data_IF_313701948350
#
_entry.id   IF_313701948350
#
_cell.length_a   1.000
_cell.length_b   1.000
_cell.length_c   1.000
_cell.angle_alpha   90.00
_cell.angle_beta   90.00
_cell.angle_gamma   90.00
#
_symmetry.space_group_name_H-M   'P 1'
#
loop_
_entity.id
_entity.type
_entity.pdbx_description
1 polymer ?
#
# COMPACT_ATOMS: atom_id res chain seq x y z
N UNK A 1 22.07 10.00 2.87
CA UNK A 1 22.21 9.11 3.34
C UNK A 1 22.26 8.22 2.28
N UNK A 2 23.26 7.34 1.92
CA UNK A 2 23.54 6.55 1.57
C UNK A 2 23.04 4.62 1.96
N UNK A 3 21.64 3.89 1.47
CA UNK A 3 21.02 2.43 2.05
C UNK A 3 22.12 2.01 2.05
N UNK A 4 22.67 0.81 2.74
CA UNK A 4 23.14 -0.68 2.32
C UNK A 4 22.39 -1.22 1.50
N UNK A 5 23.30 -2.12 0.70
CA UNK A 5 22.75 -3.23 -0.17
C UNK A 5 21.80 -3.94 0.75
N UNK A 6 21.91 -4.00 1.95
CA UNK A 6 21.21 -5.46 2.71
C UNK A 6 19.83 -4.96 2.32
N UNK A 7 19.89 -3.17 2.66
CA UNK A 7 18.54 -2.54 2.88
C UNK A 7 17.78 -2.44 1.95
N UNK A 8 18.53 -2.10 0.94
CA UNK A 8 18.39 -2.60 -0.76
C UNK A 8 17.14 -3.59 -1.17
N UNK A 9 17.88 -4.85 -0.78
CA UNK A 9 17.76 -6.05 -0.85
C UNK A 9 16.08 -6.68 -0.26
N UNK A 10 16.08 -6.16 1.13
CA UNK A 10 14.85 -6.26 1.90
C UNK A 10 13.88 -5.68 1.64
N UNK A 11 14.25 -4.07 1.36
CA UNK A 11 13.09 -3.50 0.53
C UNK A 11 12.56 -3.81 -0.57
N UNK A 12 13.34 -4.24 -2.05
CA UNK A 12 13.12 -4.29 -2.71
C UNK A 12 12.22 -5.92 -2.98
N UNK A 13 12.77 -6.44 -1.55
CA UNK A 13 11.92 -8.00 -1.63
C UNK A 13 10.23 -8.06 -0.80
N UNK A 14 10.14 -6.75 0.40
CA UNK A 14 9.00 -5.99 0.60
C UNK A 14 8.44 -5.81 -0.48
N UNK A 15 8.57 -4.68 -1.35
CA UNK A 15 7.93 -4.47 -3.06
C UNK A 15 7.60 -5.29 -3.65
N UNK A 16 8.24 -6.60 -3.74
CA UNK A 16 7.71 -7.86 -4.55
C UNK A 16 6.46 -8.86 -3.87
N UNK A 17 6.55 -8.91 -2.53
CA UNK A 17 5.20 -9.06 -2.10
C UNK A 17 4.75 -8.43 -1.84
N UNK A 18 4.18 -6.74 -2.09
CA UNK A 18 3.24 -6.38 -2.18
C UNK A 18 2.65 -6.34 -4.12
N UNK A 19 3.72 -6.34 -4.81
CA UNK A 19 3.12 -6.92 -5.99
C UNK A 19 2.45 -7.91 -6.66
N UNK A 20 3.06 -8.90 -5.91
CA UNK A 20 2.11 -10.03 -6.01
C UNK A 20 0.63 -10.03 -5.25
N UNK A 21 0.10 -8.69 -4.83
CA UNK A 21 -0.84 -9.11 -4.12
C UNK A 21 -1.94 -7.54 -4.45
N UNK A 22 -1.29 -7.16 -5.79
CA UNK A 22 -1.88 -6.05 -6.63
C UNK A 22 -2.92 -6.48 -6.98
N UNK A 23 -4.39 -5.72 -7.12
CA UNK A 23 -5.35 -6.19 -7.42
C UNK A 23 -6.67 -7.01 -6.72
N UNK A 24 -5.61 -7.54 -5.49
CA UNK A 24 -6.64 -8.10 -4.54
C UNK A 24 -7.00 -7.63 -3.57
N UNK A 25 -6.52 -6.59 -2.86
CA UNK A 25 -6.41 -6.23 -1.78
C UNK A 25 -7.35 -4.78 -1.53
N UNK A 26 -8.10 -4.71 -2.43
CA UNK A 26 -8.87 -3.65 -2.97
C UNK A 26 -10.02 -3.58 -1.50
N UNK A 27 -10.75 -2.78 -0.38
CA UNK A 27 -10.24 -1.11 -0.77
C UNK A 27 -8.86 -0.81 -0.10
N UNK A 28 -7.84 -1.60 0.29
CA UNK A 28 -6.82 -0.99 0.90
C UNK A 28 -5.68 -1.32 0.15
N UNK A 29 -4.71 -0.13 0.27
CA UNK A 29 -3.38 -0.72 -0.89
C UNK A 29 -2.84 -2.05 -0.30
N UNK A 30 -1.93 -2.57 -1.28
CA UNK A 30 -0.95 -3.85 -1.54
C UNK A 30 0.25 -3.18 -0.61
N UNK A 31 0.36 -3.58 0.46
CA UNK A 31 1.86 -3.23 1.34
C UNK A 31 2.58 -4.68 1.53
N UNK A 32 3.92 -4.35 1.69
CA UNK A 32 4.91 -5.84 1.97
C UNK A 32 4.95 -5.24 3.08
N UNK A 33 6.06 -6.16 3.54
CA UNK A 33 6.45 -6.07 5.52
C UNK A 33 7.17 -7.68 5.04
N UNK A 34 8.67 -7.27 5.31
CA UNK A 34 9.52 -7.86 5.57
C UNK A 34 10.21 -7.49 7.09
N UNK A 35 10.33 -8.50 8.05
CA UNK A 35 10.93 -8.25 9.39
C UNK A 35 12.51 -9.16 9.26
N UNK A 36 13.62 -8.93 9.84
CA UNK A 36 15.10 -8.77 9.66
C UNK A 36 15.50 -9.12 10.93
N UNK A 37 16.14 -10.13 11.42
CA UNK A 37 16.93 -10.22 12.51
C UNK A 37 18.36 -10.80 12.54
N UNK A 38 19.53 -10.33 12.72
CA UNK A 38 21.12 -10.53 12.71
C UNK A 38 20.86 -10.78 11.25
N UNK A 39 20.32 -9.67 10.16
CA UNK A 39 20.84 -10.15 8.71
C UNK A 39 20.12 -11.44 7.92
N UNK A 40 19.00 -11.78 9.02
CA UNK A 40 18.23 -12.86 7.98
C UNK A 40 16.52 -12.40 8.12
N UNK A 41 15.28 -13.26 7.33
CA UNK A 41 14.48 -12.62 6.79
C UNK A 41 14.02 -13.51 8.39
N UNK A 42 13.14 -13.15 9.30
CA UNK A 42 12.18 -13.82 10.04
C UNK A 42 10.86 -14.38 10.16
N UNK A 43 10.26 -13.35 9.28
CA UNK A 43 8.89 -13.33 8.98
C UNK A 43 9.00 -12.24 7.58
N UNK A 44 7.84 -12.09 7.25
CA UNK A 44 7.18 -11.55 6.05
C UNK A 44 5.64 -11.57 5.87
N UNK A 45 5.22 -10.37 4.75
CA UNK A 45 3.64 -10.89 4.34
C UNK A 45 3.59 -9.68 3.87
N UNK A 46 2.66 -9.37 2.89
CA UNK A 46 1.62 -8.49 2.34
C UNK A 46 0.07 -8.47 2.62
N UNK A 47 -0.66 -7.10 2.52
CA UNK A 47 -1.79 -7.22 2.73
C UNK A 47 -2.48 -8.28 2.11
N UNK A 48 -3.43 -8.92 3.18
CA UNK A 48 -3.81 -9.88 2.44
C UNK A 48 -5.62 -9.76 1.55
N UNK A 49 -5.97 -10.33 0.40
CA UNK A 49 -7.39 -10.75 -0.27
C UNK A 49 -8.02 -9.74 0.69
N UNK A 50 -9.39 -8.65 0.05
CA UNK A 50 -10.10 -7.64 0.82
C UNK A 50 -9.35 -7.05 1.50
N UNK A 51 -7.86 -6.61 1.72
CA UNK A 51 -7.35 -5.69 2.23
C UNK A 51 -7.03 -5.70 3.88
N UNK A 52 -7.35 -6.89 4.54
CA UNK A 52 -7.17 -7.28 6.00
C UNK A 52 -6.83 -8.59 5.89
N UNK A 53 -6.14 -8.97 6.65
CA UNK A 53 -5.23 -8.12 7.87
C UNK A 53 -4.27 -7.42 6.72
N UNK A 54 -3.73 -6.37 7.71
CA UNK A 54 -2.43 -5.64 7.25
C UNK A 54 -1.33 -6.40 6.65
N UNK A 55 -0.25 -6.16 6.16
CA UNK A 55 1.14 -7.26 5.86
C UNK A 55 1.65 -6.90 7.38
N UNK A 56 1.89 -6.12 7.89
CA UNK A 56 2.74 -5.52 9.71
C UNK A 56 1.73 -6.74 10.86
N UNK A 57 0.55 -6.75 10.67
CA UNK A 57 -0.47 -7.60 11.55
C UNK A 57 -0.37 -9.10 11.44
N UNK A 58 0.16 -9.19 10.27
CA UNK A 58 0.25 -10.88 9.36
C UNK A 58 1.74 -11.13 10.26
N UNK A 59 2.94 -9.83 9.65
CA UNK A 59 4.68 -10.35 9.89
C UNK A 59 4.85 -10.74 11.17
N UNK A 60 4.27 -9.49 11.85
CA UNK A 60 4.69 -9.96 13.25
C UNK A 60 4.56 -10.89 14.15
N UNK A 61 3.19 -11.55 14.21
CA UNK A 61 2.71 -12.70 15.00
C UNK A 61 3.69 -13.66 14.39
N UNK A 62 3.75 -13.64 12.97
CA UNK A 62 4.97 -14.79 12.45
C UNK A 62 6.40 -15.05 13.04
N UNK A 63 6.78 -13.60 13.00
CA UNK A 63 7.69 -13.59 13.27
C UNK A 63 7.87 -13.82 15.27
N UNK A 64 7.04 -14.20 15.86
CA UNK A 64 7.09 -14.66 17.27
C UNK A 64 7.88 -13.42 17.89
N UNK A 65 8.72 -14.68 19.10
CA UNK A 65 9.58 -13.87 20.16
C UNK A 65 10.93 -13.57 19.18
N UNK A 66 11.13 -13.51 18.23
CA UNK A 66 12.39 -12.98 17.10
C UNK A 66 11.55 -11.55 17.26
N UNK A 67 10.92 -11.31 16.79
CA UNK A 67 10.90 -9.92 16.25
C UNK A 67 11.24 -9.09 17.29
N UNK A 68 11.19 -8.74 18.27
CA UNK A 68 12.32 -7.49 19.49
C UNK A 68 13.69 -7.50 19.03
N UNK A 69 13.94 -6.52 18.90
CA UNK A 69 15.03 -5.73 18.81
C UNK A 69 15.06 -6.03 17.10
N UNK A 70 14.13 -6.73 16.31
CA UNK A 70 14.33 -6.61 14.55
C UNK A 70 13.98 -5.40 14.29
N UNK A 71 14.45 -5.22 12.92
CA UNK A 71 14.53 -4.44 11.95
C UNK A 71 13.39 -4.74 10.79
N UNK A 72 12.17 -3.85 10.89
CA UNK A 72 10.91 -3.95 9.71
C UNK A 72 11.48 -3.12 8.10
N UNK A 73 11.12 -3.50 6.87
CA UNK A 73 11.18 -3.00 5.81
C UNK A 73 9.31 -2.56 5.48
N UNK A 74 8.81 -1.84 5.19
CA UNK A 74 7.20 -1.71 5.04
C UNK A 74 7.52 -0.71 3.65
N UNK A 75 6.59 -0.92 2.83
CA UNK A 75 6.49 -1.01 1.55
C UNK A 75 5.55 0.93 1.65
N UNK A 76 4.43 0.83 2.86
CA UNK A 76 4.14 2.14 2.89
C UNK A 76 4.23 2.29 4.51
N UNK A 77 4.10 3.68 4.92
CA UNK A 77 4.29 3.75 6.26
C UNK A 77 2.63 3.85 6.94
N UNK A 78 3.37 2.60 8.44
CA UNK A 78 2.02 2.29 9.23
C UNK A 78 1.10 3.13 9.86
N UNK A 79 0.18 2.53 9.61
CA UNK A 79 -0.84 3.41 9.94
C UNK A 79 -0.72 3.75 11.33
N UNK A 80 -1.02 5.03 11.46
CA UNK A 80 -0.76 6.06 12.79
C UNK A 80 -2.41 5.88 13.48
N UNK A 81 -3.24 5.83 12.85
CA UNK A 81 -4.76 5.46 13.33
C UNK A 81 -5.76 4.86 12.34
N UNK A 82 -6.82 4.05 12.44
CA UNK A 82 -8.03 3.68 11.81
C UNK A 82 -8.93 3.92 12.21
N UNK A 83 -9.83 4.02 10.84
CA UNK A 83 -11.44 4.17 10.71
C UNK A 83 -11.90 3.46 12.31
N UNK A 84 -12.23 2.08 12.11
CA UNK A 84 -12.54 1.40 13.19
C UNK A 84 -11.69 1.58 14.25
N UNK A 85 -11.03 2.01 14.98
CA UNK A 85 -10.64 2.65 16.41
C UNK A 85 -10.11 1.44 17.25
N UNK A 86 -9.13 0.33 15.96
CA UNK A 86 -8.37 -0.22 16.52
C UNK A 86 -7.18 -0.25 16.56
N UNK A 87 -6.24 -0.87 17.18
CA UNK A 87 -4.78 -0.64 17.16
C UNK A 87 -4.15 -0.55 15.91
N UNK A 88 -3.14 0.39 16.01
CA UNK A 88 -3.08 0.71 14.13
C UNK A 88 -1.25 -0.19 14.08
N UNK A 89 -1.02 -0.21 13.00
CA UNK A 89 0.18 -1.00 12.70
C UNK A 89 1.68 -0.06 13.47
N UNK A 90 1.44 1.11 13.44
CA UNK A 90 2.46 2.12 14.51
C UNK A 90 2.56 1.09 16.21
N UNK A 91 0.79 0.81 16.53
CA UNK A 91 1.39 0.60 17.55
C UNK A 91 1.51 -0.95 17.85
N UNK A 92 0.83 -1.43 17.03
CA UNK A 92 1.14 -3.21 17.12
C UNK A 92 2.85 -3.49 16.98
N UNK A 93 3.55 -2.71 15.96
CA UNK A 93 5.36 -2.25 15.57
C UNK A 93 5.82 -1.57 16.79
N UNK A 94 5.28 -0.83 18.07
CA UNK A 94 6.26 -0.80 18.96
C UNK A 94 5.71 -1.61 20.06
N UNK A 95 4.31 -2.46 20.50
CA UNK A 95 3.88 -3.47 21.13
C UNK A 95 5.19 -4.24 21.00
N UNK A 96 5.41 -5.31 19.69
CA UNK A 96 5.86 -6.02 19.58
C UNK A 96 7.49 -5.83 19.91
N UNK A 97 7.96 -4.26 20.15
CA UNK A 97 9.65 -4.24 20.30
C UNK A 97 10.51 -4.13 19.47
N UNK A 98 9.90 -3.60 18.31
CA UNK A 98 10.88 -3.64 16.76
C UNK A 98 11.76 -2.68 17.29
N UNK A 99 13.39 -2.93 17.00
CA UNK A 99 14.31 -1.63 17.28
C UNK A 99 14.61 -0.21 16.11
N UNK A 100 14.30 -0.61 14.79
CA UNK A 100 14.18 -0.21 13.74
C UNK A 100 13.11 -0.47 12.59
N UNK A 101 12.31 0.45 11.79
CA UNK A 101 11.25 0.72 10.82
C UNK A 101 12.20 1.40 9.81
N UNK A 102 12.33 0.73 8.92
CA UNK A 102 12.47 1.36 7.29
C UNK A 102 11.18 1.74 6.61
N UNK A 103 10.94 2.84 5.94
CA UNK A 103 9.63 2.99 4.74
C UNK A 103 10.04 3.25 3.98
N UNK A 104 9.93 2.73 2.56
CA UNK A 104 9.41 3.11 1.12
C UNK A 104 8.78 4.25 1.14
N UNK A 105 7.64 4.68 1.06
CA UNK A 105 6.87 5.46 1.05
C UNK A 105 5.73 6.59 2.48
N UNK A 106 6.18 7.59 2.16
CA UNK A 106 4.86 8.23 3.34
C UNK A 106 3.73 8.24 3.18
N UNK A 107 2.80 7.75 3.65
CA UNK A 107 1.28 7.79 3.27
C UNK A 107 0.38 9.17 3.62
N UNK A 108 0.18 9.70 2.87
CA UNK A 108 -0.81 11.19 2.82
C UNK A 108 -1.88 11.25 3.48
N UNK A 109 -2.53 9.73 3.67
CA UNK A 109 -3.86 9.64 4.03
C UNK A 109 -4.42 10.56 5.59
N UNK A 110 -5.22 10.55 5.89
CA UNK A 110 -5.63 11.22 7.62
C UNK A 110 -5.39 10.07 8.29
N UNK A 111 -5.11 8.67 7.73
CA UNK A 111 -4.90 7.41 8.98
C UNK A 111 -3.13 7.43 9.35
N UNK A 112 -2.66 7.60 8.47
CA UNK A 112 -1.08 8.09 8.30
C UNK A 112 -0.54 9.48 8.77
N UNK A 113 -0.85 10.14 7.65
CA UNK A 113 -0.32 11.67 7.58
C UNK A 113 0.91 11.98 8.15
N UNK A 114 2.11 10.90 8.83
CA UNK A 114 3.03 10.74 9.63
C UNK A 114 3.05 10.63 10.73
N UNK A 115 1.63 10.28 11.16
CA UNK A 115 1.31 9.93 12.76
C UNK A 115 1.81 8.61 13.17
N UNK A 116 1.95 7.74 11.98
CA UNK A 116 2.51 6.78 12.30
C UNK A 116 4.13 6.92 12.76
N UNK A 117 4.93 7.47 11.90
CA UNK A 117 6.14 7.78 12.25
C UNK A 117 6.56 8.58 13.40
N UNK A 118 5.74 9.63 13.92
CA UNK A 118 5.57 10.20 14.82
C UNK A 118 5.76 9.35 16.25
N UNK A 119 4.96 8.44 16.03
CA UNK A 119 4.36 7.67 17.39
C UNK A 119 5.81 6.55 17.25
N UNK A 120 6.25 5.73 16.46
CA UNK A 120 7.54 5.30 15.76
C UNK A 120 8.62 5.57 16.90
N UNK A 121 8.76 6.98 16.16
CA UNK A 121 10.11 7.99 17.06
C UNK A 121 9.52 8.42 18.29
N UNK A 122 8.74 8.27 18.83
CA UNK A 122 8.14 8.90 20.50
C UNK A 122 8.32 7.87 20.96
N UNK A 123 8.16 6.50 20.52
CA UNK A 123 8.69 5.07 21.24
C UNK A 123 10.00 4.36 21.31
N UNK A 124 10.81 5.49 21.21
CA UNK A 124 12.59 5.33 20.96
C UNK A 124 13.32 4.39 19.93
N UNK A 125 12.14 4.20 18.61
CA UNK A 125 12.19 3.60 17.46
C UNK A 125 13.30 4.06 16.69
N UNK A 126 14.30 3.77 15.69
CA UNK A 126 14.60 3.91 14.58
C UNK A 126 14.10 4.44 13.74
N UNK A 127 13.32 5.06 12.64
CA UNK A 127 12.69 5.51 11.79
C UNK A 127 12.92 6.30 10.87
N UNK A 128 13.36 5.32 9.39
CA UNK A 128 14.02 6.44 8.32
C UNK A 128 12.87 5.66 6.68
N UNK A 129 12.99 6.64 6.19
CA UNK A 129 11.95 6.64 5.06
C UNK A 129 12.45 7.11 4.12
N UNK A 130 11.99 6.70 2.71
CA UNK A 130 12.66 7.08 1.30
C UNK A 130 13.29 5.94 0.86
N UNK A 131 13.58 5.09 0.98
CA UNK A 131 14.24 3.66 0.61
C UNK A 131 12.87 3.20 -0.54
N UNK A 132 13.42 3.45 -2.21
CA UNK A 132 12.69 2.66 -3.20
C UNK A 132 11.33 3.20 -3.01
N UNK A 133 11.32 4.97 -2.97
CA UNK A 133 9.95 5.57 -2.27
C UNK A 133 8.91 5.54 -3.81
N UNK A 134 9.84 5.52 -5.13
CA UNK A 134 8.77 5.56 -6.24
C UNK A 134 7.93 4.50 -6.41
N UNK A 135 8.66 2.92 -6.50
CA UNK A 135 8.52 1.83 -6.12
C UNK A 135 7.56 1.91 -5.36
N UNK A 136 7.53 1.87 -3.83
CA UNK A 136 6.33 2.07 -2.58
C UNK A 136 5.23 2.88 -3.22
N UNK A 137 5.50 4.21 -4.06
CA UNK A 137 4.58 4.95 -4.42
C UNK A 137 3.47 4.51 -5.85
N UNK A 138 4.09 3.71 -6.40
CA UNK A 138 3.47 2.35 -7.36
C UNK A 138 2.56 2.16 -6.95
N UNK A 139 2.51 1.27 -5.59
CA UNK A 139 1.74 0.35 -5.12
C UNK A 139 0.94 0.98 -4.58
N UNK A 140 0.34 2.07 -4.49
CA UNK A 140 -0.54 2.59 -3.41
C UNK A 140 -1.45 3.88 -4.42
N UNK A 141 -0.92 4.15 -5.40
CA UNK A 141 -1.95 4.86 -6.42
C UNK A 141 -2.77 5.20 -6.22
N UNK A 142 -3.84 3.99 -6.65
CA UNK A 142 -4.80 4.11 -6.85
C UNK A 142 -5.68 4.21 -5.54
N UNK A 143 -5.30 3.66 -4.13
CA UNK A 143 -5.61 3.71 -3.19
C UNK A 143 -5.59 5.41 -2.56
N UNK A 144 -4.82 6.04 -3.41
CA UNK A 144 -4.47 7.29 -3.16
C UNK A 144 -5.33 8.44 -3.82
N UNK A 145 -5.40 7.80 -5.22
CA UNK A 145 -6.05 8.90 -6.22
C UNK A 145 -7.71 8.40 -5.30
N UNK A 146 -8.27 7.57 -4.93
CA UNK A 146 -9.79 6.83 -4.60
C UNK A 146 -9.68 7.93 -3.66
N UNK A 147 -8.44 7.82 -2.33
CA UNK A 147 -9.12 8.97 -1.42
C UNK A 147 -9.43 10.12 -1.53
N UNK A 148 -8.56 10.90 -2.76
CA UNK A 148 -8.26 12.12 -3.38
C UNK A 148 -9.95 12.81 -4.07
N UNK A 149 -9.81 11.79 -4.63
CA UNK A 149 -10.83 12.03 -5.64
C UNK A 149 -12.62 11.70 -5.60
N UNK A 150 -12.44 10.02 -4.49
CA UNK A 150 -13.90 9.62 -4.50
C UNK A 150 -13.93 8.26 -5.34
N UNK A 151 -12.93 7.89 -6.36
CA UNK A 151 -13.09 7.46 -7.31
C UNK A 151 -11.72 6.37 -7.97
N UNK A 152 -11.92 5.18 -8.41
CA UNK A 152 -10.75 4.30 -8.43
C UNK A 152 -10.05 5.22 -9.85
N UNK A 153 -9.01 4.72 -9.73
CA UNK A 153 -7.76 5.07 -11.15
C UNK A 153 -8.17 4.37 -11.88
N UNK A 154 -8.32 4.86 -13.55
CA UNK A 154 -8.47 4.08 -14.59
C UNK A 154 -7.52 3.85 -15.85
N UNK A 155 -6.57 3.15 -15.67
CA UNK A 155 -5.94 2.86 -17.17
C UNK A 155 -6.29 2.31 -18.07
N UNK A 156 -5.16 2.30 -19.45
CA UNK A 156 -4.99 1.20 -20.36
C UNK A 156 -4.41 -0.19 -19.72
N UNK A 157 -4.81 -1.11 -20.09
CA UNK A 157 -4.47 -2.17 -19.64
C UNK A 157 -4.53 -3.25 -21.01
N UNK A 158 -3.75 -4.18 -21.32
CA UNK A 158 -4.54 -5.42 -22.06
C UNK A 158 -4.54 -6.50 -21.79
N UNK A 159 -3.95 -6.57 -20.22
CA UNK A 159 -3.84 -7.71 -19.33
C UNK A 159 -5.00 -7.68 -18.12
N UNK A 160 -5.17 -6.58 -17.71
CA UNK A 160 -5.58 -6.13 -16.44
C UNK A 160 -4.78 -6.62 -15.56
N UNK A 161 -3.24 -6.82 -15.30
CA UNK A 161 -2.58 -7.37 -14.54
C UNK A 161 -2.30 -6.19 -13.08
N UNK A 162 -2.33 -6.69 -11.60
CA UNK A 162 -2.45 -5.67 -11.18
C UNK A 162 -3.78 -4.58 -10.98
N UNK A 163 -4.65 -4.87 -11.64
CA UNK A 163 -5.97 -4.01 -11.27
C UNK A 163 -7.10 -5.12 -10.60
N UNK A 164 -8.25 -4.04 -9.97
CA UNK A 164 -9.18 -4.39 -9.26
C UNK A 164 -10.11 -5.44 -9.99
N UNK A 165 -10.45 -4.68 -11.41
CA UNK A 165 -11.45 -5.26 -12.55
C UNK A 165 -10.67 -4.44 -13.95
N UNK A 166 -11.73 -5.03 -14.62
CA UNK A 166 -11.96 -4.25 -15.83
C UNK A 166 -12.93 -3.03 -16.08
N UNK A 167 -13.35 -2.15 -15.99
CA UNK A 167 -13.88 -1.14 -16.58
C UNK A 167 -14.81 -0.74 -17.62
N UNK A 168 -16.16 -1.41 -17.42
CA UNK A 168 -16.70 -1.53 -18.66
C UNK A 168 -17.86 -0.42 -18.46
N UNK A 169 -18.16 0.59 -19.59
CA UNK A 169 -19.34 1.24 -19.37
C UNK A 169 -20.28 1.35 -20.86
N UNK A 170 -21.28 1.53 -21.01
CA UNK A 170 -21.97 1.98 -22.16
C UNK A 170 -21.37 2.96 -23.03
N UNK A 171 -22.12 3.24 -24.06
CA UNK A 171 -21.64 4.15 -24.68
C UNK A 171 -22.63 6.02 -24.34
N UNK A 172 -23.51 5.50 -23.54
CA UNK A 172 -24.58 6.31 -22.75
C UNK A 172 -24.53 6.54 -21.64
N UNK A 173 -23.24 6.08 -20.82
CA UNK A 173 -23.29 5.90 -19.45
C UNK A 173 -22.81 6.98 -18.85
N UNK A 174 -23.21 7.80 -18.06
CA UNK A 174 -22.39 8.78 -17.18
C UNK A 174 -20.98 8.58 -16.72
N UNK A 175 -19.79 8.42 -16.76
CA UNK A 175 -18.75 8.06 -16.54
C UNK A 175 -18.32 8.51 -15.21
N UNK A 176 -18.72 9.51 -14.71
CA UNK A 176 -18.09 10.29 -13.61
C UNK A 176 -19.24 9.50 -12.43
N UNK A 177 -20.21 9.39 -12.49
CA UNK A 177 -21.08 8.66 -11.79
C UNK A 177 -21.33 7.35 -11.62
N UNK A 178 -20.62 6.45 -13.15
CA UNK A 178 -20.40 4.99 -12.65
C UNK A 178 -19.07 4.92 -11.84
N UNK A 179 -18.19 5.34 -11.78
CA UNK A 179 -16.52 5.48 -11.34
C UNK A 179 -16.74 6.44 -9.79
N UNK A 180 -17.84 6.84 -9.62
CA UNK A 180 -17.77 7.36 -8.14
C UNK A 180 -18.61 6.72 -7.41
N UNK A 181 -19.67 5.50 -8.24
CA UNK A 181 -19.79 3.97 -7.38
C UNK A 181 -18.98 3.29 -7.43
N UNK A 182 -18.55 2.83 -8.00
CA UNK A 182 -17.26 2.05 -7.73
C UNK A 182 -16.19 2.49 -6.60
N UNK A 183 -15.90 3.58 -6.79
CA UNK A 183 -15.10 4.23 -5.61
C UNK A 183 -15.57 4.29 -4.55
N UNK A 184 -17.42 4.00 -4.26
CA UNK A 184 -17.82 3.80 -3.17
C UNK A 184 -17.79 2.56 -2.85
N UNK A 185 -18.00 1.56 -3.59
CA UNK A 185 -17.99 0.19 -3.45
C UNK A 185 -16.71 -0.45 -3.05
N UNK A 186 -15.90 0.49 -3.55
CA UNK A 186 -13.92 -0.01 -2.76
C UNK A 186 -13.21 0.03 -3.95
N UNK A 187 -13.63 -0.20 -5.28
CA UNK A 187 -12.57 -0.04 -5.99
C UNK A 187 -11.17 1.01 -6.12
N UNK A 188 -9.68 0.38 -6.18
CA UNK A 188 -8.94 1.57 -6.31
C UNK A 188 -8.33 1.19 -7.56
N UNK A 189 -8.36 0.94 -8.51
CA UNK A 189 -7.65 0.13 -10.13
C UNK A 189 -8.12 -0.18 -10.27
N UNK A 190 -9.22 0.53 -12.09
CA UNK A 190 -9.84 -0.58 -13.08
C UNK A 190 -8.94 0.23 -14.15
N UNK A 191 -8.72 -1.15 -15.10
CA UNK A 191 -8.68 -0.92 -16.56
C UNK A 191 -9.38 -0.76 -17.44
N UNK A 192 -9.12 -0.18 -18.54
CA UNK A 192 -9.73 -0.71 -19.79
C UNK A 192 -8.97 -0.92 -21.20
N UNK A 193 -9.12 -1.54 -22.25
CA UNK A 193 -8.49 -1.73 -23.32
C UNK A 193 -8.63 -0.30 -24.08
N UNK A 194 -7.90 -0.20 -25.18
CA UNK A 194 -7.71 0.66 -25.93
C UNK A 194 -9.33 0.93 -26.65
N UNK A 195 -9.70 1.72 -27.33
CA UNK A 195 -10.53 2.54 -28.44
C UNK A 195 -11.56 3.59 -27.52
N UNK A 196 -12.96 3.39 -27.71
CA UNK A 196 -13.81 4.25 -28.06
C UNK A 196 -14.35 4.42 -26.20
N UNK A 197 -14.14 3.81 -25.50
CA UNK A 197 -14.01 3.95 -24.19
C UNK A 197 -13.07 4.58 -23.27
N UNK A 198 -11.58 4.14 -23.71
CA UNK A 198 -10.59 4.85 -23.79
C UNK A 198 -10.13 6.45 -23.82
N UNK A 199 -10.57 6.44 -25.07
CA UNK A 199 -10.82 7.90 -25.78
C UNK A 199 -11.70 8.88 -25.17
N UNK A 200 -12.89 8.35 -24.56
CA UNK A 200 -14.02 9.01 -24.03
C UNK A 200 -13.54 9.35 -22.24
N UNK A 201 -13.12 8.45 -21.48
CA UNK A 201 -12.54 8.18 -20.54
C UNK A 201 -11.27 9.65 -20.72
N UNK A 202 -10.21 9.39 -21.52
CA UNK A 202 -9.20 11.17 -21.60
C UNK A 202 -10.09 12.19 -21.97
N UNK A 203 -11.07 12.43 -22.61
CA UNK A 203 -11.26 13.16 -22.94
C UNK A 203 -12.20 14.22 -22.01
N UNK A 204 -12.76 13.18 -21.09
CA UNK A 204 -12.96 14.30 -19.53
C UNK A 204 -12.08 13.73 -18.51
N UNK A 205 -10.68 13.89 -19.27
CA UNK A 205 -9.31 13.56 -17.41
C UNK A 205 -10.03 12.43 -16.67
N UNK A 206 -10.62 11.12 -17.25
CA UNK A 206 -11.09 10.43 -16.82
C UNK A 206 -10.00 8.96 -16.04
N UNK A 207 -9.00 9.08 -17.77
CA UNK A 207 -8.02 9.04 -17.39
C UNK A 207 -7.44 8.74 -17.17
N UNK A 208 -6.44 8.15 -15.97
CA UNK A 208 -4.71 8.33 -15.61
C UNK A 208 -3.80 7.52 -16.28
N UNK A 209 -2.74 8.71 -16.57
CA UNK A 209 -1.54 8.65 -17.33
C UNK A 209 -0.43 7.45 -16.57
#
# INVERSE_FOLDING_TARGET
>A
MSWSEADQAFMAQAIALATGRMGETWPNPAVGCVIVKDGRVIAQAATAPGGRPHAEEQAVPAAGADVVGSTVYVTLEPCGARSSGRKSCAHFLTEAGVARVVIACMDPSPFAAGRGTERLRAQGLTVETGLMCEEGAALCEGFLHRLETGRPMVRISEDGSGFDGRFVASPKADLVTELKRLGEAGYTRLWTGPGELAEALQAQGLLTV
#
